data_IF_393979847001
#
_entry.id   IF_393979847001
#
_cell.length_a   1.000
_cell.length_b   1.000
_cell.length_c   1.000
_cell.angle_alpha   90.00
_cell.angle_beta   90.00
_cell.angle_gamma   90.00
#
_symmetry.space_group_name_H-M   'P 1'
#
loop_
_entity.id
_entity.type
_entity.pdbx_description
1 polymer ?
#
# COMPACT_ATOMS: atom_id res chain seq x y z
N UNK A 1 11.80 -24.76 -19.69
CA UNK A 1 9.92 -23.42 -18.88
C UNK A 1 11.11 -23.18 -17.90
N UNK A 2 11.11 -21.52 -17.80
CA UNK A 2 11.63 -20.65 -16.59
C UNK A 2 10.48 -20.70 -16.37
N UNK A 3 10.23 -21.28 -14.63
CA UNK A 3 8.75 -20.87 -14.32
C UNK A 3 9.11 -19.72 -13.07
N UNK A 4 8.62 -18.90 -13.84
CA UNK A 4 7.99 -17.34 -13.58
C UNK A 4 7.38 -17.38 -11.89
N UNK A 5 8.19 -17.30 -10.84
CA UNK A 5 7.38 -16.81 -9.52
C UNK A 5 6.29 -15.90 -9.94
N UNK A 6 5.40 -16.99 -8.95
CA UNK A 6 3.81 -15.95 -9.16
C UNK A 6 3.95 -14.54 -8.75
N UNK A 7 3.72 -13.79 -9.55
CA UNK A 7 4.01 -12.13 -9.14
C UNK A 7 3.01 -11.75 -7.96
N UNK A 8 3.59 -12.02 -6.92
CA UNK A 8 2.95 -11.39 -5.69
C UNK A 8 2.89 -9.85 -5.68
N UNK A 9 2.33 -9.35 -7.18
CA UNK A 9 2.14 -7.78 -7.44
C UNK A 9 0.89 -7.08 -7.78
N UNK A 10 0.17 -8.02 -8.79
CA UNK A 10 -0.62 -7.58 -9.25
C UNK A 10 -2.06 -6.81 -8.92
N UNK A 11 -2.26 -7.10 -7.86
CA UNK A 11 -3.45 -6.88 -6.74
C UNK A 11 -3.94 -4.83 -6.65
N UNK A 12 -4.82 -4.49 -6.49
CA UNK A 12 -5.20 -3.06 -6.47
C UNK A 12 -4.51 -2.16 -4.80
N UNK A 13 -4.11 -1.41 -4.85
CA UNK A 13 -3.65 -0.78 -3.56
C UNK A 13 -4.23 -1.03 -2.83
N UNK A 14 -4.36 -1.90 -1.40
CA UNK A 14 -4.74 -1.83 0.25
C UNK A 14 -5.11 -0.84 1.65
N UNK A 15 -5.43 -0.84 2.34
CA UNK A 15 -5.45 -0.32 3.38
C UNK A 15 -6.15 -0.94 4.59
N UNK A 16 -5.57 -1.32 5.52
CA UNK A 16 -6.53 -2.15 6.34
C UNK A 16 -5.94 -1.60 8.14
N UNK A 17 -6.67 -1.93 8.51
CA UNK A 17 -6.45 -1.72 10.07
C UNK A 17 -5.75 -2.90 10.97
N UNK A 18 -4.26 -3.13 10.96
CA UNK A 18 -4.03 -4.56 11.78
C UNK A 18 -3.36 -4.33 12.48
N UNK A 19 -3.51 -4.80 14.31
CA UNK A 19 -2.66 -4.54 15.34
C UNK A 19 -2.68 -3.39 16.11
N UNK A 20 -4.14 -2.20 15.65
CA UNK A 20 -3.75 -1.13 16.09
C UNK A 20 -2.85 0.04 15.14
N UNK A 21 -2.40 -0.13 13.76
CA UNK A 21 -2.06 0.50 13.11
C UNK A 21 -2.69 0.49 11.74
N UNK A 22 -2.54 1.61 10.84
CA UNK A 22 -2.86 1.63 9.61
C UNK A 22 -1.79 0.86 8.91
N UNK A 23 -2.19 -0.45 7.76
CA UNK A 23 -1.33 -1.05 6.89
C UNK A 23 -1.32 -0.59 5.57
N UNK A 24 -0.73 -0.14 4.47
CA UNK A 24 -1.18 0.00 3.50
C UNK A 24 -0.37 -0.82 2.24
N UNK A 25 -0.33 -0.84 1.49
CA UNK A 25 0.20 -1.90 0.58
C UNK A 25 0.00 -1.72 -0.97
N UNK A 26 1.42 -1.55 -1.71
CA UNK A 26 1.08 -0.68 -3.16
C UNK A 26 1.97 -1.65 -3.85
N UNK A 27 1.41 -1.96 -4.97
CA UNK A 27 2.15 -2.58 -5.84
C UNK A 27 3.14 -1.61 -6.41
N UNK A 28 4.62 -2.58 -6.59
CA UNK A 28 5.54 -1.83 -7.14
C UNK A 28 6.02 -2.25 -8.80
N UNK A 29 6.56 -1.29 -9.67
CA UNK A 29 6.69 -1.63 -10.87
C UNK A 29 7.79 -2.79 -10.89
N UNK A 30 8.52 -2.97 -10.07
CA UNK A 30 9.76 -4.10 -10.10
C UNK A 30 9.41 -5.24 -9.85
N UNK A 31 7.99 -5.69 -9.27
CA UNK A 31 7.33 -6.93 -8.68
C UNK A 31 7.14 -6.75 -7.28
N UNK A 32 6.57 -7.53 -6.43
CA UNK A 32 6.10 -7.35 -5.39
C UNK A 32 5.03 -6.36 -4.78
N UNK A 33 5.24 -6.04 -3.37
CA UNK A 33 4.39 -4.95 -2.94
C UNK A 33 4.93 -3.81 -1.73
N UNK A 34 5.34 -3.03 -1.87
CA UNK A 34 5.19 -1.99 -0.93
C UNK A 34 4.73 -1.85 0.34
N UNK A 35 4.99 -2.38 1.51
CA UNK A 35 3.94 -2.20 2.57
C UNK A 35 4.71 -1.55 3.74
N UNK A 36 3.70 -0.21 4.11
CA UNK A 36 3.74 0.76 5.43
C UNK A 36 2.96 0.64 6.13
N UNK A 37 3.27 0.89 7.52
CA UNK A 37 2.64 1.04 8.53
C UNK A 37 2.68 2.33 9.40
N UNK A 38 1.37 2.58 10.11
CA UNK A 38 1.51 4.02 10.20
C UNK A 38 0.42 4.36 11.53
N UNK A 39 0.41 5.40 12.27
CA UNK A 39 -0.25 5.66 12.95
C UNK A 39 -1.66 6.01 12.61
N UNK A 40 -2.84 5.92 13.23
CA UNK A 40 -3.80 6.66 12.22
C UNK A 40 -3.96 7.86 12.10
N UNK A 41 -3.41 8.67 12.87
CA UNK A 41 -2.97 10.33 13.00
C UNK A 41 -2.48 10.15 11.34
N UNK A 42 -0.86 9.52 11.42
CA UNK A 42 -0.27 9.48 10.12
C UNK A 42 -1.11 9.32 9.00
N UNK A 43 -1.87 8.34 8.86
CA UNK A 43 -2.99 7.91 7.89
C UNK A 43 -3.67 8.92 7.50
N UNK A 44 -4.09 9.28 8.33
CA UNK A 44 -5.46 10.60 8.23
C UNK A 44 -4.96 11.98 7.36
N UNK A 45 -3.59 12.35 8.27
CA UNK A 45 -2.55 13.70 7.39
C UNK A 45 -2.10 13.10 6.11
N UNK A 46 -1.74 11.85 5.54
CA UNK A 46 -1.49 10.79 4.20
C UNK A 46 -2.93 11.55 3.58
N UNK A 47 -4.37 10.75 3.82
CA UNK A 47 -5.46 10.97 3.08
C UNK A 47 -5.32 12.19 2.49
N UNK A 48 -5.58 12.97 3.74
CA UNK A 48 -5.93 14.74 3.18
C UNK A 48 -4.80 15.43 2.30
N UNK A 49 -3.45 15.29 2.43
CA UNK A 49 -2.56 15.00 1.27
C UNK A 49 -2.93 14.50 0.10
N UNK A 50 -3.54 13.57 -0.26
CA UNK A 50 -4.22 12.79 -1.35
C UNK A 50 -4.91 13.37 -1.97
N UNK A 51 -5.93 13.84 -0.82
CA UNK A 51 -7.05 14.21 -1.50
C UNK A 51 -6.92 15.93 -2.23
N UNK A 52 -6.29 16.19 -1.45
CA UNK A 52 -5.53 17.93 -1.65
C UNK A 52 -4.53 17.30 -3.12
N UNK A 53 -4.27 16.73 -3.22
CA UNK A 53 -2.98 16.51 -4.50
C UNK A 53 -3.65 16.31 -5.81
N UNK A 54 -4.90 15.44 -5.49
CA UNK A 54 -5.72 14.98 -6.78
C UNK A 54 -6.74 16.01 -7.26
N UNK A 55 -6.88 17.30 -6.22
CA UNK A 55 -8.34 18.41 -6.69
C UNK A 55 -9.41 18.08 -6.41
#
# INVERSE_FOLDING_TARGET
MAAMKPRTGNGPMEAAEESRKIVMRIPSDGGGRLVIEMSKEEAAELGNLLIEAVG
#
